data_IF_984236572881
#
_entry.id   IF_984236572881
#
_cell.length_a   1.000
_cell.length_b   1.000
_cell.length_c   1.000
_cell.angle_alpha   90.00
_cell.angle_beta   90.00
_cell.angle_gamma   90.00
#
_symmetry.space_group_name_H-M   'P 1'
#
loop_
_entity.id
_entity.type
_entity.pdbx_description
1 polymer ?
#
# COMPACT_ATOMS: atom_id res chain seq x y z
N UNK A 1 11.85 8.58 -25.76
CA UNK A 1 12.51 8.23 -24.79
C UNK A 1 11.49 7.29 -24.53
N UNK A 2 11.92 5.99 -24.43
CA UNK A 2 11.35 4.75 -23.97
C UNK A 2 10.48 4.97 -22.33
N UNK A 3 9.57 4.90 -21.81
CA UNK A 3 9.40 4.72 -20.57
C UNK A 3 9.36 3.05 -19.82
N UNK A 4 11.20 2.90 -20.00
CA UNK A 4 11.12 1.72 -19.75
C UNK A 4 11.17 1.59 -17.92
N UNK A 5 10.70 0.20 -17.64
CA UNK A 5 11.06 0.24 -15.77
C UNK A 5 10.81 -1.61 -16.04
N UNK A 6 11.95 -1.54 -15.34
CA UNK A 6 11.93 -3.03 -15.70
C UNK A 6 10.79 -4.10 -15.22
N UNK A 7 11.21 -5.44 -16.07
CA UNK A 7 9.97 -6.09 -15.64
C UNK A 7 10.16 -6.73 -14.26
N UNK A 8 9.21 -7.08 -13.66
CA UNK A 8 9.01 -7.08 -12.41
C UNK A 8 9.33 -9.36 -12.51
N UNK A 9 9.97 -9.75 -11.21
CA UNK A 9 9.94 -11.02 -11.61
C UNK A 9 8.74 -11.78 -11.28
N UNK A 10 8.49 -13.12 -11.48
CA UNK A 10 7.44 -13.60 -11.70
C UNK A 10 7.46 -14.00 -9.65
N UNK A 11 8.10 -14.14 -8.95
CA UNK A 11 8.48 -14.39 -7.98
C UNK A 11 7.65 -13.57 -6.87
N UNK A 12 7.77 -11.76 -7.71
CA UNK A 12 7.53 -11.02 -6.64
C UNK A 12 5.37 -10.95 -6.22
N UNK A 13 5.88 -10.93 -5.09
CA UNK A 13 4.25 -11.11 -4.34
C UNK A 13 3.22 -9.72 -5.19
N UNK A 14 2.09 -10.97 -4.86
CA UNK A 14 1.09 -9.93 -5.47
C UNK A 14 0.91 -8.41 -5.10
N UNK A 15 0.77 -8.28 -3.49
CA UNK A 15 0.60 -7.21 -2.78
C UNK A 15 1.96 -6.17 -3.40
N UNK A 16 3.55 -6.36 -3.63
CA UNK A 16 3.89 -5.74 -4.26
C UNK A 16 4.18 -5.16 -5.50
N UNK A 17 3.80 -6.12 -6.33
CA UNK A 17 3.13 -6.19 -7.67
C UNK A 17 2.27 -4.73 -8.06
N UNK A 18 0.94 -4.66 -7.40
CA UNK A 18 0.13 -3.90 -7.26
C UNK A 18 0.15 -2.72 -6.84
N UNK A 19 1.12 -2.64 -5.64
CA UNK A 19 2.23 -1.21 -5.54
C UNK A 19 2.87 -0.67 -6.52
N UNK A 20 4.09 -1.57 -6.82
CA UNK A 20 4.85 -1.26 -7.93
C UNK A 20 4.07 -0.57 -9.21
N UNK A 21 3.31 -1.24 -9.54
CA UNK A 21 2.36 -0.84 -10.73
C UNK A 21 1.76 0.48 -10.49
N UNK A 22 1.01 0.82 -9.34
CA UNK A 22 0.60 2.17 -9.46
C UNK A 22 1.82 3.47 -9.43
N UNK A 23 3.01 2.81 -8.41
CA UNK A 23 4.06 3.62 -8.61
C UNK A 23 4.44 4.09 -9.51
N UNK A 24 4.83 3.25 -10.73
CA UNK A 24 4.90 3.21 -12.08
C UNK A 24 3.94 3.71 -12.83
N UNK A 25 2.53 4.24 -12.84
CA UNK A 25 1.49 4.57 -13.38
C UNK A 25 2.49 5.55 -14.51
N UNK A 26 2.40 5.58 -15.99
CA UNK A 26 2.16 6.30 -16.98
C UNK A 26 2.09 7.81 -16.66
N UNK A 27 1.08 7.89 -16.54
CA UNK A 27 0.25 9.35 -16.10
C UNK A 27 0.94 9.51 -14.45
N UNK A 28 1.75 10.49 -14.05
CA UNK A 28 2.12 10.97 -12.94
C UNK A 28 1.12 10.94 -11.88
N UNK A 29 0.08 11.69 -12.61
CA UNK A 29 -1.56 12.25 -12.07
C UNK A 29 -2.09 10.86 -11.27
N UNK A 30 -1.59 9.50 -11.67
CA UNK A 30 -2.19 8.89 -11.07
C UNK A 30 -1.19 7.68 -10.43
N UNK A 31 -0.22 8.46 -9.62
CA UNK A 31 0.62 7.98 -8.95
C UNK A 31 0.53 8.12 -7.40
N UNK A 32 0.47 7.23 -6.24
CA UNK A 32 -0.24 7.47 -5.11
C UNK A 32 0.85 8.74 -4.74
N UNK A 33 0.10 9.28 -3.54
CA UNK A 33 1.15 10.50 -2.85
C UNK A 33 1.88 9.93 -2.07
N UNK A 34 3.08 10.13 -1.40
CA UNK A 34 3.99 9.43 -0.65
C UNK A 34 3.51 9.07 1.22
N UNK A 35 2.80 9.90 1.47
CA UNK A 35 2.03 9.41 2.65
C UNK A 35 1.13 7.80 2.44
N UNK A 36 0.52 7.83 1.30
CA UNK A 36 -0.31 7.04 0.91
C UNK A 36 0.61 5.45 0.83
N UNK A 37 1.68 5.71 0.00
CA UNK A 37 2.80 4.54 0.04
C UNK A 37 3.05 3.81 1.62
N UNK A 38 3.66 5.18 2.16
CA UNK A 38 4.11 4.92 3.64
C UNK A 38 2.98 4.25 4.33
N UNK A 39 1.61 4.73 4.03
CA UNK A 39 0.62 3.82 4.89
C UNK A 39 0.50 2.46 4.53
N UNK A 40 0.49 2.36 3.43
CA UNK A 40 0.31 0.79 3.06
C UNK A 40 1.45 -0.33 2.86
N UNK A 41 2.74 0.30 3.11
CA UNK A 41 3.70 -0.37 3.05
C UNK A 41 3.80 -0.67 4.78
N UNK A 42 3.72 -0.01 5.94
CA UNK A 42 3.21 0.47 7.18
C UNK A 42 1.76 -1.20 7.49
N UNK A 43 0.83 -0.75 6.85
CA UNK A 43 0.00 -1.82 6.92
C UNK A 43 0.57 -3.15 6.22
N UNK A 44 1.34 -3.39 5.40
CA UNK A 44 1.97 -4.59 4.51
C UNK A 44 2.94 -5.31 6.20
N UNK A 45 3.32 -4.39 6.59
CA UNK A 45 4.16 -4.87 7.80
C UNK A 45 3.91 -5.21 8.80
N UNK A 46 2.62 -4.80 9.81
CA UNK A 46 1.35 -5.08 10.07
C UNK A 46 1.20 -6.22 9.57
N UNK A 47 -0.05 -6.68 8.69
CA UNK A 47 -0.19 -7.69 8.15
C UNK A 47 0.53 -8.81 8.15
N UNK A 48 1.99 -8.45 7.59
CA UNK A 48 2.87 -9.86 8.15
C UNK A 48 3.37 -10.83 9.02
N UNK A 49 3.27 -9.05 10.54
CA UNK A 49 3.55 -9.87 11.35
C UNK A 49 2.69 -10.82 11.94
N UNK A 50 1.03 -10.20 11.91
CA UNK A 50 0.20 -11.08 12.63
C UNK A 50 0.08 -12.31 11.44
N UNK A 51 -0.04 -12.42 9.91
CA UNK A 51 0.42 -13.81 9.45
C UNK A 51 1.29 -13.80 8.79
N UNK A 52 1.87 -14.52 8.71
CA UNK A 52 3.58 -14.54 8.05
C UNK A 52 2.89 -15.29 6.55
N UNK A 53 2.03 -15.73 6.42
CA UNK A 53 1.27 -16.11 4.70
C UNK A 53 0.30 -15.00 4.18
N UNK A 54 0.80 -13.87 4.69
CA UNK A 54 0.33 -12.62 4.24
C UNK A 54 0.17 -12.27 2.78
N UNK A 55 1.28 -12.40 2.41
CA UNK A 55 2.16 -12.21 0.86
C UNK A 55 1.16 -13.42 -0.27
N UNK A 56 1.17 -14.68 0.85
CA UNK A 56 0.78 -16.02 0.01
C UNK A 56 -0.81 -15.88 -0.69
N UNK A 57 -1.34 -15.26 0.51
CA UNK A 57 -3.11 -15.03 0.72
C UNK A 57 -3.41 -14.05 0.38
N UNK A 58 -2.41 -12.54 -0.23
CA UNK A 58 -2.94 -11.41 -0.22
C UNK A 58 -4.29 -11.43 -1.76
N UNK A 59 -5.20 -11.04 -1.76
CA UNK A 59 -6.18 -10.54 -2.95
C UNK A 59 -6.16 -9.36 -3.27
N UNK A 60 -5.83 -8.80 -4.51
CA UNK A 60 -5.46 -7.51 -5.05
C UNK A 60 -6.87 -7.07 -4.41
N UNK A 61 -7.00 -5.60 -4.19
CA UNK A 61 -8.42 -4.78 -4.16
C UNK A 61 -9.40 -4.67 -5.67
N UNK A 62 -10.57 -4.85 -5.78
CA UNK A 62 -10.98 -4.37 -7.15
C UNK A 62 -10.47 -2.82 -7.32
N UNK A 63 -10.59 -2.39 -8.46
CA UNK A 63 -10.42 -1.21 -9.62
C UNK A 63 -11.02 -0.20 -8.48
N UNK A 64 -12.39 -0.70 -7.82
CA UNK A 64 -13.35 0.49 -7.40
C UNK A 64 -13.24 0.25 -5.84
N UNK A 65 -12.31 0.06 -4.94
CA UNK A 65 -12.00 -0.48 -3.76
C UNK A 65 -11.06 0.74 -3.53
N UNK A 66 -11.57 1.36 -2.06
CA UNK A 66 -10.61 1.98 -1.32
C UNK A 66 -9.48 1.87 0.18
N UNK A 67 -8.15 1.58 -0.87
CA UNK A 67 -7.25 0.79 -0.16
C UNK A 67 -6.90 0.83 1.25
N UNK A 68 -7.38 2.50 1.25
CA UNK A 68 -7.15 2.88 2.60
C UNK A 68 -7.91 2.83 3.94
N UNK A 69 -9.17 2.28 3.44
CA UNK A 69 -10.80 1.43 3.98
C UNK A 69 -10.40 0.26 4.40
N UNK A 70 -9.98 -0.45 3.08
CA UNK A 70 -10.56 -2.00 3.03
C UNK A 70 -9.35 -3.04 3.44
N UNK A 71 -8.16 -2.75 3.45
CA UNK A 71 -6.85 -3.23 3.53
C UNK A 71 -6.30 -2.77 5.24
N UNK A 72 -6.58 -1.54 5.99
CA UNK A 72 -5.93 -0.65 7.04
C UNK A 72 -7.38 -0.82 8.37
N UNK A 73 -6.52 -1.79 9.53
CA UNK A 73 -7.42 -1.61 10.39
C UNK A 73 -7.77 0.29 10.88
N UNK A 74 -8.35 0.51 11.39
CA UNK A 74 -8.35 1.86 11.85
C UNK A 74 -7.96 2.28 13.00
N UNK A 75 -6.22 1.90 12.99
CA UNK A 75 -5.45 2.43 14.10
C UNK A 75 -5.34 3.80 13.67
N UNK A 76 -5.78 4.68 13.01
CA UNK A 76 -5.56 6.14 12.67
C UNK A 76 -6.38 6.93 13.96
N UNK A 77 -7.12 5.94 14.34
CA UNK A 77 -8.26 6.81 15.76
C UNK A 77 -7.01 6.80 16.91
N UNK A 78 -6.03 6.21 17.05
CA UNK A 78 -5.00 6.49 17.99
C UNK A 78 -4.03 7.78 18.43
N UNK A 79 -3.87 8.60 17.50
CA UNK A 79 -3.21 9.71 17.51
C UNK A 79 -4.25 10.57 17.87
N UNK A 80 -5.34 10.88 18.77
CA UNK A 80 -5.68 11.58 19.15
C UNK A 80 -4.80 12.53 19.90
N UNK A 81 -4.35 13.91 19.16
CA UNK A 81 -3.53 14.74 19.89
C UNK A 81 -3.81 14.76 21.14
N UNK A 82 -2.68 14.37 21.84
CA UNK A 82 -2.98 15.25 23.55
C UNK A 82 -3.32 16.20 23.15
N UNK A 83 -4.34 16.84 23.65
CA UNK A 83 -4.64 18.08 24.00
C UNK A 83 -3.60 18.71 25.02
N UNK A 84 -2.38 18.73 25.10
CA UNK A 84 -1.74 20.11 26.15
C UNK A 84 -1.58 21.42 25.50
N UNK A 85 -3.00 21.65 26.70
CA UNK A 85 -3.64 23.25 26.76
C UNK A 85 -2.02 23.86 27.39
N UNK A 86 -1.41 24.65 27.53
CA UNK A 86 -0.89 25.75 28.24
C UNK A 86 -1.04 26.99 27.47
#
# INVERSE_FOLDING_TARGET
MQNVRPPLPPECPLALTSLVTRCWAANPRKRPHFDEIVSILEGYSESLKEDPDFFSNFIPPSPNTNIIKDYLPDCISGRKSALCHA
#
